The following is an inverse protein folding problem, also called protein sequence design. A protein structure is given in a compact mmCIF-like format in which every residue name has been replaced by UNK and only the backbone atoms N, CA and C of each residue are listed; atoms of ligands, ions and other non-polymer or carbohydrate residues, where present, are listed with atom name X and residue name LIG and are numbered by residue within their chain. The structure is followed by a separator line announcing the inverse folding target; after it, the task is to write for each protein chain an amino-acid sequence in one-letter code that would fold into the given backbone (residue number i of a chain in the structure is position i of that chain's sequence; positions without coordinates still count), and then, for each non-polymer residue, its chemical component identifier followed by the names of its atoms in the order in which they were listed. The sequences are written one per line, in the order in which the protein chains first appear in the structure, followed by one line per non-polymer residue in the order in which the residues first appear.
data_IF_968396779426
#
_entry.id   IF_968396779426
#
_cell.length_a   1.000
_cell.length_b   1.000
_cell.length_c   1.000
_cell.angle_alpha   90.00
_cell.angle_beta   90.00
_cell.angle_gamma   90.00
#
_symmetry.space_group_name_H-M   'P 1'
#
loop_
_entity.id
_entity.type
_entity.pdbx_description
1 polymer ?
#
# COMPACT_ATOMS: atom_id res chain seq x y z
N UNK A 1 -42.99 0.17 39.14
CA UNK A 1 -42.09 -0.95 39.01
C UNK A 1 -42.79 -1.70 38.48
N UNK A 2 -42.59 -2.03 37.24
CA UNK A 2 -43.28 -3.60 36.32
C UNK A 2 -42.21 -4.55 36.60
N UNK A 3 -42.21 -5.55 37.72
CA UNK A 3 -41.83 -6.55 37.62
C UNK A 3 -41.56 -7.51 36.20
N UNK A 4 -40.87 -6.88 35.40
CA UNK A 4 -40.34 -8.01 34.23
C UNK A 4 -40.08 -9.25 34.90
N UNK A 5 -40.69 -10.05 34.06
CA UNK A 5 -40.66 -11.24 34.83
C UNK A 5 -39.30 -12.06 33.89
N UNK A 6 -38.50 -11.42 34.44
CA UNK A 6 -36.57 -12.19 33.95
C UNK A 6 -37.23 -13.35 34.33
N UNK A 7 -37.84 -14.76 33.88
CA UNK A 7 -37.93 -15.95 33.93
C UNK A 7 -37.07 -16.93 33.65
N UNK A 8 -35.92 -16.03 32.49
CA UNK A 8 -34.53 -17.13 31.99
C UNK A 8 -33.56 -16.15 32.50
N UNK A 9 -33.10 -15.39 33.13
CA UNK A 9 -32.01 -15.26 33.76
C UNK A 9 -31.02 -15.87 34.92
N UNK A 10 -30.26 -15.93 34.77
CA UNK A 10 -29.54 -16.67 35.96
C UNK A 10 -28.90 -15.85 37.33
N UNK A 11 -28.76 -16.43 37.82
CA UNK A 11 -28.59 -15.72 39.47
C UNK A 11 -27.46 -14.69 38.99
N UNK A 12 -26.47 -14.90 38.33
CA UNK A 12 -24.91 -14.56 37.73
C UNK A 12 -26.10 -12.90 36.83
N UNK A 13 -26.63 -13.06 35.77
CA UNK A 13 -26.88 -12.27 34.84
C UNK A 13 -28.01 -11.06 35.34
N UNK A 14 -28.89 -11.78 36.32
CA UNK A 14 -29.70 -11.13 37.08
C UNK A 14 -29.20 -10.10 38.16
N UNK A 15 -27.77 -10.70 39.07
CA UNK A 15 -26.82 -9.56 39.34
C UNK A 15 -26.07 -8.76 38.22
N UNK A 16 -25.65 -8.88 37.27
CA UNK A 16 -25.27 -7.94 36.35
C UNK A 16 -26.41 -6.96 35.99
N UNK A 17 -27.50 -7.38 35.84
CA UNK A 17 -28.36 -6.65 35.35
C UNK A 17 -28.79 -5.09 36.39
N UNK A 18 -28.88 -6.25 37.74
CA UNK A 18 -29.81 -5.22 38.70
C UNK A 18 -28.22 -3.73 39.36
N UNK A 19 -27.09 -4.48 39.24
CA UNK A 19 -26.06 -3.62 39.94
C UNK A 19 -25.67 -4.37 41.15
N UNK A 20 -25.86 -5.31 40.92
CA UNK A 20 -24.86 -6.38 42.72
C UNK A 20 -23.90 -6.24 42.88
N UNK A 21 -22.72 -5.82 42.86
CA UNK A 21 -21.32 -5.82 42.49
C UNK A 21 -21.17 -7.28 43.98
N UNK A 22 -21.41 -7.00 45.08
CA UNK A 22 -21.33 -7.64 45.91
C UNK A 22 -21.53 -9.16 45.66
N UNK A 23 -23.10 -9.27 45.06
CA UNK A 23 -23.13 -10.82 44.52
C UNK A 23 -21.99 -11.17 43.64
N UNK A 24 -21.91 -10.33 42.47
CA UNK A 24 -21.19 -11.05 41.54
C UNK A 24 -19.62 -11.20 42.11
N UNK A 25 -18.89 -10.59 43.11
CA UNK A 25 -18.11 -10.68 43.51
C UNK A 25 -17.89 -11.88 44.20
N UNK A 26 -18.94 -12.64 44.74
CA UNK A 26 -19.12 -13.62 45.53
C UNK A 26 -19.43 -15.17 44.70
N UNK A 27 -20.20 -14.53 43.50
CA UNK A 27 -20.11 -15.91 42.90
C UNK A 27 -18.87 -16.15 42.03
N UNK A 28 -18.06 -15.22 41.36
CA UNK A 28 -17.18 -15.66 40.55
C UNK A 28 -15.68 -15.65 41.81
N UNK A 29 -15.78 -15.68 42.93
CA UNK A 29 -15.19 -16.07 44.16
C UNK A 29 -15.55 -17.63 43.62
N UNK A 30 -16.42 -18.05 43.33
CA UNK A 30 -16.28 -19.72 43.49
C UNK A 30 -17.52 -20.31 42.22
N UNK A 31 -17.31 -19.42 41.53
CA UNK A 31 -17.08 -20.00 40.06
C UNK A 31 -16.48 -19.34 39.00
N UNK A 32 -15.34 -19.95 38.26
CA UNK A 32 -14.19 -19.45 36.97
C UNK A 32 -15.13 -19.30 36.12
N UNK A 33 -14.88 -17.87 34.96
CA UNK A 33 -15.61 -17.97 33.71
C UNK A 33 -14.60 -18.98 33.12
N UNK A 34 -15.54 -19.99 32.46
CA UNK A 34 -15.08 -20.96 32.14
C UNK A 34 -15.25 -20.67 29.85
N UNK A 35 -14.92 -20.39 29.39
CA UNK A 35 -14.67 -20.04 27.51
C UNK A 35 -15.96 -19.83 27.30
N UNK A 36 -16.99 -21.78 27.54
CA UNK A 36 -17.57 -22.05 26.35
C UNK A 36 -18.72 -21.73 27.65
N UNK A 37 -19.29 -20.94 28.40
CA UNK A 37 -20.22 -20.64 28.99
C UNK A 37 -20.78 -18.73 28.52
N UNK A 38 -21.85 -19.63 28.05
CA UNK A 38 -22.56 -17.80 27.54
C UNK A 38 -22.80 -16.73 28.77
N UNK A 39 -22.84 -17.62 29.91
CA UNK A 39 -23.49 -17.14 31.33
C UNK A 39 -22.53 -15.46 31.46
N UNK A 40 -21.21 -15.55 31.25
CA UNK A 40 -20.34 -14.95 31.65
C UNK A 40 -20.28 -13.91 30.46
N UNK A 41 -20.78 -14.18 29.33
CA UNK A 41 -20.67 -13.03 28.44
C UNK A 41 -22.05 -12.24 28.41
N UNK A 42 -23.34 -13.02 28.46
CA UNK A 42 -24.45 -12.20 28.81
C UNK A 42 -24.50 -11.33 30.34
N UNK A 43 -23.51 -11.91 31.45
CA UNK A 43 -23.46 -10.97 32.61
C UNK A 43 -22.89 -9.86 32.13
N UNK A 44 -21.58 -9.51 31.28
CA UNK A 44 -20.94 -8.76 30.70
C UNK A 44 -21.85 -7.46 30.01
N UNK A 45 -22.70 -8.12 28.99
CA UNK A 45 -23.67 -7.27 27.73
C UNK A 45 -24.63 -6.83 28.66
N UNK A 46 -25.40 -7.91 29.77
CA UNK A 46 -26.47 -6.67 30.37
C UNK A 46 -25.54 -5.62 31.41
N UNK A 47 -24.73 -6.00 31.69
CA UNK A 47 -23.90 -4.83 32.57
C UNK A 47 -24.24 -3.46 31.83
N UNK A 48 -23.76 -3.85 30.11
CA UNK A 48 -23.82 -2.60 29.48
C UNK A 48 -24.94 -1.97 29.21
N UNK A 49 -25.98 -3.16 29.06
CA UNK A 49 -27.59 -2.54 28.49
C UNK A 49 -28.11 -2.05 29.50
N UNK A 50 -27.77 -2.32 31.16
CA UNK A 50 -28.60 -1.62 32.03
C UNK A 50 -27.59 -0.63 32.54
N UNK A 51 -26.92 0.21 32.06
CA UNK A 51 -25.90 1.14 32.19
C UNK A 51 -25.20 1.45 33.98
N UNK A 52 -24.79 -0.39 34.30
CA UNK A 52 -23.90 -0.64 35.30
C UNK A 52 -22.65 -0.81 35.15
N UNK A 53 -22.16 1.05 35.20
CA UNK A 53 -20.43 0.92 34.70
C UNK A 53 -19.85 0.49 36.03
N UNK A 54 -20.23 0.37 36.83
CA UNK A 54 -18.90 0.23 38.14
C UNK A 54 -19.31 -1.83 37.85
N UNK A 55 -20.36 -2.54 37.59
CA UNK A 55 -20.15 -3.82 37.08
C UNK A 55 -18.82 -4.34 35.84
N UNK A 56 -19.43 -3.04 35.16
CA UNK A 56 -18.83 -3.40 33.55
C UNK A 56 -17.68 -3.37 33.93
N UNK A 57 -16.86 -2.37 34.49
CA UNK A 57 -15.21 -1.81 34.71
C UNK A 57 -14.71 -3.19 35.53
N UNK A 58 -15.82 -3.88 37.06
CA UNK A 58 -15.27 -4.39 37.30
C UNK A 58 -14.79 -6.07 37.23
N UNK A 59 -16.33 -6.29 35.86
CA UNK A 59 -15.35 -7.55 34.82
C UNK A 59 -14.94 -7.32 34.14
N UNK A 60 -14.24 -6.28 33.12
CA UNK A 60 -13.44 -6.46 32.41
C UNK A 60 -12.11 -5.91 33.16
N UNK A 61 -11.66 -5.57 34.22
CA UNK A 61 -10.76 -5.84 35.28
C UNK A 61 -10.63 -7.18 35.76
N UNK A 62 -11.22 -7.88 35.80
CA UNK A 62 -11.47 -9.69 36.34
C UNK A 62 -10.62 -10.35 35.57
N UNK A 63 -9.62 -10.62 36.02
CA UNK A 63 -8.40 -12.11 35.60
C UNK A 63 -9.15 -13.03 34.32
N UNK A 64 -10.06 -13.36 35.56
CA UNK A 64 -10.69 -14.49 34.61
C UNK A 64 -11.67 -14.22 33.38
N UNK A 65 -12.02 -13.24 32.90
CA UNK A 65 -12.66 -12.10 31.79
C UNK A 65 -11.79 -11.99 30.48
N UNK A 66 -10.57 -12.02 30.60
CA UNK A 66 -9.40 -11.83 29.84
C UNK A 66 -9.74 -12.63 28.73
N UNK A 67 -9.95 -13.82 28.54
CA UNK A 67 -10.72 -14.92 27.49
C UNK A 67 -12.24 -14.41 27.08
N UNK A 68 -12.66 -14.02 27.71
CA UNK A 68 -13.84 -13.58 27.25
C UNK A 68 -13.77 -12.26 26.52
N UNK A 69 -13.17 -11.53 27.23
CA UNK A 69 -12.87 -10.03 26.22
C UNK A 69 -12.45 -10.32 25.17
N UNK A 70 -11.06 -10.95 24.78
CA UNK A 70 -10.69 -11.32 23.76
C UNK A 70 -11.57 -11.80 22.68
N UNK A 71 -12.16 -13.12 22.97
CA UNK A 71 -13.07 -13.68 22.23
C UNK A 71 -14.26 -13.20 21.50
N UNK A 72 -14.42 -12.08 22.25
CA UNK A 72 -16.09 -11.46 21.98
C UNK A 72 -15.93 -9.72 22.07
N UNK A 73 -14.74 -9.52 21.55
CA UNK A 73 -14.41 -7.97 21.41
C UNK A 73 -15.18 -7.27 20.44
N UNK A 74 -15.52 -7.66 19.55
CA UNK A 74 -16.06 -6.82 18.52
C UNK A 74 -17.51 -6.75 19.04
N UNK A 75 -18.10 -7.71 19.40
CA UNK A 75 -19.50 -7.69 19.99
C UNK A 75 -19.72 -6.92 21.96
N UNK A 76 -19.14 -7.09 22.58
CA UNK A 76 -18.89 -6.07 23.59
C UNK A 76 -18.59 -4.52 23.12
N UNK A 77 -17.90 -4.34 22.04
CA UNK A 77 -17.61 -2.84 21.85
C UNK A 77 -18.69 -2.49 20.64
N UNK A 78 -19.69 -3.37 19.89
CA UNK A 78 -20.61 -3.06 19.27
C UNK A 78 -22.15 -3.09 20.69
N UNK A 79 -21.92 -3.37 21.52
CA UNK A 79 -22.95 -3.04 22.79
C UNK A 79 -22.94 -1.88 23.19
N UNK A 80 -21.80 -1.26 23.32
CA UNK A 80 -21.42 -0.02 24.07
C UNK A 80 -21.69 0.70 23.07
N UNK A 81 -21.09 0.78 22.03
CA UNK A 81 -21.96 1.56 20.58
C UNK A 81 -23.14 2.16 20.47
N UNK A 82 -24.51 0.96 20.75
CA UNK A 82 -25.44 0.75 20.09
C UNK A 82 -26.10 1.51 21.73
N UNK A 83 -25.41 1.24 22.90
CA UNK A 83 -26.40 1.80 24.06
C UNK A 83 -25.65 3.43 24.05
N UNK A 84 -24.90 3.67 23.61
CA UNK A 84 -24.28 5.10 23.54
C UNK A 84 -23.69 5.63 24.80
N UNK A 85 -23.31 3.91 25.70
CA UNK A 85 -21.85 4.56 26.49
C UNK A 85 -20.55 4.52 26.13
N UNK A 86 -19.96 5.83 25.24
CA UNK A 86 -19.06 5.82 24.30
C UNK A 86 -17.88 6.00 25.12
N UNK A 87 -17.64 6.77 26.44
CA UNK A 87 -16.74 6.80 27.95
C UNK A 87 -16.28 5.40 28.11
N UNK A 88 -17.31 3.74 27.74
CA UNK A 88 -16.69 3.02 28.62
C UNK A 88 -15.97 1.95 27.36
N UNK A 89 -15.95 3.11 25.80
CA UNK A 89 -14.71 2.35 25.03
C UNK A 89 -13.50 2.95 25.65
N UNK A 90 -13.12 3.96 26.23
CA UNK A 90 -11.67 4.58 26.63
C UNK A 90 -11.14 3.17 27.88
N UNK A 91 -12.24 3.36 28.38
CA UNK A 91 -11.78 2.06 30.00
C UNK A 91 -11.57 0.71 29.40
N UNK A 92 -12.73 0.47 28.58
CA UNK A 92 -12.49 -1.28 27.77
C UNK A 92 -10.90 -1.22 27.10
N UNK A 93 -10.70 -0.17 26.12
CA UNK A 93 -9.73 -0.47 25.60
C UNK A 93 -8.31 -0.10 26.59
N UNK A 94 -8.36 0.77 27.91
CA UNK A 94 -7.49 0.67 28.83
C UNK A 94 -7.01 -0.18 29.38
N UNK A 95 -8.09 -1.23 30.08
CA UNK A 95 -7.74 -2.38 30.27
C UNK A 95 -7.20 -3.51 29.46
N UNK A 96 -7.73 -3.51 28.24
CA UNK A 96 -7.13 -4.13 26.85
C UNK A 96 -4.98 -3.79 26.75
N UNK A 97 -4.79 -2.60 26.98
CA UNK A 97 -3.57 -2.51 26.46
C UNK A 97 -2.41 -3.32 27.59
N UNK A 98 -2.68 -3.09 28.60
CA UNK A 98 -1.47 -3.77 29.33
C UNK A 98 -0.83 -5.37 28.96
N UNK A 99 -1.76 -6.10 28.65
CA UNK A 99 -1.83 -7.24 28.19
C UNK A 99 -1.10 -7.85 26.39
N UNK A 100 -1.76 -6.32 25.92
CA UNK A 100 -1.34 -6.53 24.51
C UNK A 100 0.15 -5.90 24.10
N UNK A 101 0.53 -5.19 24.82
CA UNK A 101 1.88 -4.63 24.66
C UNK A 101 2.77 -5.10 24.95
N UNK A 102 2.69 -6.46 25.28
CA UNK A 102 4.08 -7.64 25.75
C UNK A 102 3.63 -8.44 24.81
N UNK A 103 2.78 -8.65 23.77
CA UNK A 103 2.97 -9.71 22.70
C UNK A 103 3.93 -8.84 21.58
N UNK A 104 5.27 -9.35 21.59
CA UNK A 104 6.05 -9.51 20.46
C UNK A 104 5.22 -9.37 19.07
N UNK A 105 5.04 -8.54 18.24
CA UNK A 105 3.89 -8.41 17.60
C UNK A 105 5.07 -9.45 16.66
N UNK A 106 4.65 -10.36 16.35
CA UNK A 106 5.13 -11.25 14.87
C UNK A 106 4.10 -10.68 14.42
N UNK A 107 4.81 -9.88 13.10
CA UNK A 107 4.16 -9.28 11.65
C UNK A 107 3.28 -9.94 11.71
N UNK A 108 1.87 -9.99 11.11
CA UNK A 108 1.02 -10.50 10.66
C UNK A 108 1.49 -11.24 9.40
N UNK A 109 2.40 -11.70 9.22
CA UNK A 109 2.88 -12.48 7.70
C UNK A 109 2.44 -13.80 7.70
N UNK A 110 2.14 -14.72 8.72
CA UNK A 110 0.81 -15.82 9.01
C UNK A 110 -0.32 -15.35 9.15
N UNK A 111 -0.87 -14.38 9.79
CA UNK A 111 -1.97 -13.87 9.57
C UNK A 111 -2.79 -13.42 7.33
N UNK A 112 -1.64 -12.65 7.14
CA UNK A 112 -1.87 -12.68 5.74
C UNK A 112 -2.11 -13.75 4.90
N UNK A 113 -1.39 -14.74 5.05
CA UNK A 113 -1.37 -16.11 4.73
C UNK A 113 -2.87 -16.98 4.74
N UNK A 114 -3.25 -16.51 5.59
CA UNK A 114 -4.54 -17.50 6.45
C UNK A 114 -5.73 -16.80 5.99
N UNK A 115 -5.92 -15.25 5.49
CA UNK A 115 -6.63 -14.51 4.84
C UNK A 115 -7.31 -14.67 3.33
N UNK A 116 -8.42 -15.94 3.69
CA UNK A 116 -8.81 -16.35 2.25
C UNK A 116 -9.40 -15.62 1.26
N UNK A 117 -9.23 -14.07 1.91
CA UNK A 117 -10.32 -13.32 0.66
C UNK A 117 -8.96 -12.91 -0.42
N UNK A 118 -7.46 -12.81 0.02
CA UNK A 118 -6.40 -12.65 -0.72
C UNK A 118 -6.46 -13.63 -2.24
N UNK A 119 -6.24 -13.71 -3.27
CA UNK A 119 -5.47 -14.33 -4.41
C UNK A 119 -4.50 -14.69 -4.08
N UNK A 120 -3.63 -16.07 -5.03
CA UNK A 120 -2.34 -15.92 -4.84
C UNK A 120 -1.24 -15.22 -5.30
N UNK A 121 -1.40 -14.83 -6.58
CA UNK A 121 -0.67 -13.24 -6.50
C UNK A 121 -0.68 -12.31 -5.50
N UNK A 122 -2.21 -11.88 -4.96
CA UNK A 122 -2.25 -10.50 -4.01
C UNK A 122 -1.45 -11.22 -2.68
N UNK A 123 -1.76 -12.49 -2.26
CA UNK A 123 -0.59 -12.88 -0.65
C UNK A 123 1.06 -13.16 -1.29
N UNK A 124 1.02 -13.24 -2.27
CA UNK A 124 2.65 -13.58 -2.80
C UNK A 124 3.71 -11.48 -2.62
N UNK A 125 2.59 -10.72 -3.00
CA UNK A 125 2.77 -9.50 -2.90
C UNK A 125 3.11 -9.06 -1.64
N UNK A 126 1.82 -9.30 -0.68
CA UNK A 126 2.27 -8.73 0.53
C UNK A 126 2.92 -9.42 1.26
N UNK A 127 3.45 -10.58 1.16
CA UNK A 127 4.45 -11.48 1.99
C UNK A 127 5.96 -10.56 1.38
N UNK A 128 6.01 -9.94 0.12
CA UNK A 128 7.57 -9.56 0.13
C UNK A 128 7.35 -7.93 -0.03
N UNK A 129 6.28 -7.26 0.50
CA UNK A 129 6.07 -5.98 1.36
C UNK A 129 6.33 -5.95 2.72
N UNK A 130 6.01 -7.09 3.13
CA UNK A 130 6.22 -7.32 4.57
C UNK A 130 7.64 -7.94 5.11
N UNK A 131 7.92 -8.63 4.50
CA UNK A 131 9.61 -8.72 4.70
C UNK A 131 10.27 -7.72 4.21
N UNK A 132 9.83 -6.93 2.95
CA UNK A 132 11.06 -5.54 3.05
C UNK A 132 10.55 -4.44 3.99
N UNK A 133 9.47 -4.53 4.44
CA UNK A 133 9.52 -2.98 5.79
C UNK A 133 9.58 -4.06 6.85
N UNK A 134 9.85 -5.19 6.76
CA UNK A 134 9.75 -6.23 8.12
C UNK A 134 11.02 -5.11 9.84
N UNK A 135 12.18 -4.34 8.97
CA UNK A 135 12.80 -3.71 9.63
C UNK A 135 12.32 -2.00 10.33
N UNK A 136 11.64 -1.32 9.61
CA UNK A 136 11.09 -0.35 9.72
C UNK A 136 9.69 -0.61 10.57
N UNK A 137 9.04 -1.96 10.43
CA UNK A 137 7.44 -2.25 11.63
C UNK A 137 7.99 -2.63 12.52
N UNK A 138 9.21 -3.42 12.77
CA UNK A 138 9.63 -3.93 14.02
C UNK A 138 9.69 -3.21 15.10
N UNK A 139 10.07 -1.70 15.17
CA UNK A 139 10.50 -1.42 16.19
C UNK A 139 9.53 -0.29 16.62
N UNK A 140 7.72 -0.40 16.49
CA UNK A 140 6.80 0.24 16.67
C UNK A 140 5.84 -0.54 16.60
N UNK A 141 4.77 -0.16 17.62
CA UNK A 141 3.10 -1.10 17.95
C UNK A 141 2.90 -0.23 16.84
N UNK A 142 1.28 -1.47 16.45
CA UNK A 142 0.47 -0.83 15.78
C UNK A 142 -0.05 1.05 15.79
N UNK A 143 -0.25 1.21 17.21
CA UNK A 143 -1.06 2.77 17.13
C UNK A 143 0.42 3.35 17.08
N UNK A 144 1.33 3.16 16.93
CA UNK A 144 2.41 3.96 16.60
C UNK A 144 2.92 4.22 14.88
N UNK A 145 2.25 3.65 15.00
CA UNK A 145 2.25 4.03 13.47
C UNK A 145 1.34 4.33 12.43
N UNK A 146 0.31 4.13 12.80
CA UNK A 146 -1.53 4.42 12.76
C UNK A 146 -1.17 6.13 13.14
N UNK A 147 -0.46 6.45 14.05
CA UNK A 147 -0.57 7.51 14.82
C UNK A 147 0.78 8.50 14.00
N UNK A 148 1.57 8.09 13.57
CA UNK A 148 2.76 8.69 12.53
C UNK A 148 2.00 9.10 11.17
N UNK A 149 1.13 8.03 10.88
CA UNK A 149 0.38 8.14 9.77
C UNK A 149 -0.84 9.29 9.88
N UNK A 150 -1.34 9.17 11.11
CA UNK A 150 -2.44 10.41 11.50
C UNK A 150 -2.04 11.65 11.30
N UNK A 151 -0.65 11.68 12.15
CA UNK A 151 0.11 12.95 12.13
C UNK A 151 0.27 13.76 10.60
N UNK A 152 1.31 12.71 9.86
CA UNK A 152 1.52 13.56 8.54
C UNK A 152 0.28 13.91 7.67
N UNK A 153 -0.96 13.17 7.81
CA UNK A 153 -2.49 13.50 6.85
C UNK A 153 -2.73 15.04 7.80
N UNK A 154 -2.72 15.16 9.30
CA UNK A 154 -2.89 16.26 9.82
C UNK A 154 -2.03 17.30 9.32
N UNK A 155 -0.54 17.29 9.16
CA UNK A 155 -0.05 18.28 8.35
C UNK A 155 -0.24 18.52 6.67
N UNK A 156 -0.24 17.28 5.92
CA UNK A 156 -1.22 17.20 4.87
C UNK A 156 -2.03 18.25 4.66
N UNK A 157 -3.33 18.23 6.17
CA UNK A 157 -4.19 18.99 5.63
C UNK A 157 -4.04 20.48 6.33
N UNK A 158 -3.08 20.48 6.83
CA UNK A 158 -2.90 21.95 7.26
C UNK A 158 -2.54 22.85 6.07
N UNK A 159 -1.51 22.37 5.50
CA UNK A 159 -0.85 22.65 4.09
C UNK A 159 -1.87 23.18 3.35
N UNK A 160 -2.97 22.23 2.80
CA UNK A 160 -3.80 22.63 2.28
C UNK A 160 -5.57 22.27 3.04
N UNK A 161 -5.86 23.33 3.40
CA UNK A 161 -6.81 22.90 4.42
C UNK A 161 -8.43 22.98 3.41
N UNK A 162 -9.70 22.75 4.12
CA UNK A 162 -10.89 23.21 3.30
C UNK A 162 -11.10 24.79 3.58
N UNK A 163 -10.82 25.46 2.59
CA UNK A 163 -11.57 26.97 2.86
C UNK A 163 -13.34 26.84 2.10
N UNK A 164 -13.67 27.32 3.35
CA UNK A 164 -15.30 27.48 2.68
C UNK A 164 -15.80 28.84 2.80
N UNK A 165 -16.26 29.54 1.31
CA UNK A 165 -16.73 30.57 1.43
C UNK A 165 -18.50 31.43 1.94
N UNK A 166 -18.46 32.27 3.36
CA UNK A 166 -19.35 32.49 3.73
C UNK A 166 -20.19 33.62 2.43
N UNK A 167 -21.41 33.74 2.66
CA UNK A 167 -22.46 34.56 2.23
C UNK A 167 -22.15 35.81 1.95
N UNK A 168 -21.24 36.97 2.98
CA UNK A 168 -20.31 37.77 2.69
C UNK A 168 -19.54 37.57 2.15
N UNK A 169 -19.01 36.84 1.78
CA UNK A 169 -17.70 37.00 0.71
C UNK A 169 -16.43 36.45 2.15
N UNK A 170 -16.36 36.45 3.46
CA UNK A 170 -15.38 36.28 3.87
C UNK A 170 -14.91 34.49 4.06
N UNK A 171 -13.75 33.83 4.05
CA UNK A 171 -13.19 33.13 4.17
C UNK A 171 -13.01 32.42 5.05
N UNK A 172 -13.30 31.33 5.75
CA UNK A 172 -13.37 30.08 6.61
C UNK A 172 -12.75 28.84 6.66
N UNK A 173 -11.05 29.04 7.39
CA UNK A 173 -10.27 28.00 6.95
C UNK A 173 -11.20 26.48 8.10
N UNK A 174 -11.54 25.61 7.48
CA UNK A 174 -12.38 24.38 8.54
C UNK A 174 -11.02 24.05 9.81
N UNK A 175 -11.90 23.65 10.66
CA UNK A 175 -10.90 23.07 11.88
C UNK A 175 -10.17 21.54 11.64
N UNK A 176 -9.36 20.98 11.67
CA UNK A 176 -9.32 19.70 11.61
C UNK A 176 -10.16 18.64 12.21
N UNK A 177 -9.87 19.04 13.28
CA UNK A 177 -10.88 17.90 14.73
C UNK A 177 -12.25 18.38 15.15
N UNK A 178 -12.95 17.26 15.40
CA UNK A 178 -14.24 17.06 15.45
C UNK A 178 -14.46 18.31 16.59
N UNK A 179 -14.22 18.21 17.56
CA UNK A 179 -14.67 19.28 18.62
C UNK A 179 -14.61 20.50 18.62
N UNK A 180 -13.19 20.75 17.55
CA UNK A 180 -13.48 22.32 17.11
C UNK A 180 -14.43 22.50 15.81
N UNK A 181 -14.90 22.16 15.01
CA UNK A 181 -15.95 21.80 14.19
C UNK A 181 -17.38 21.58 14.54
N UNK A 182 -17.48 20.97 15.64
CA UNK A 182 -18.79 20.86 16.55
C UNK A 182 -19.68 22.40 17.20
N UNK A 183 -18.18 23.49 17.39
CA UNK A 183 -18.15 24.42 18.03
C UNK A 183 -18.57 25.58 17.24
N UNK A 184 -18.33 25.46 15.80
CA UNK A 184 -19.05 26.08 14.77
C UNK A 184 -20.78 26.02 14.61
N UNK A 185 -21.08 25.17 14.66
CA UNK A 185 -22.87 24.70 14.49
C UNK A 185 -23.19 25.99 15.46
N UNK A 186 -22.68 26.54 16.45
CA UNK A 186 -23.18 27.38 17.49
C UNK A 186 -22.76 29.09 16.88
N UNK A 187 -21.96 28.94 15.49
CA UNK A 187 -21.58 30.41 15.08
C UNK A 187 -22.30 30.88 13.85
N UNK A 188 -22.59 29.48 13.06
CA UNK A 188 -23.45 29.52 11.79
C UNK A 188 -24.82 29.62 11.54
N UNK A 189 -25.49 29.44 10.52
CA UNK A 189 -26.68 29.23 10.29
C UNK A 189 -26.24 27.72 9.72
N UNK A 190 -27.38 26.96 9.87
CA UNK A 190 -27.64 25.02 10.17
C UNK A 190 -27.44 25.47 8.39
N UNK A 191 -28.24 26.08 7.36
CA UNK A 191 -27.57 25.58 5.85
C UNK A 191 -25.84 25.50 5.75
N UNK A 192 -25.14 27.00 6.38
CA UNK A 192 -23.69 27.16 6.17
C UNK A 192 -23.16 25.57 6.81
N UNK A 193 -23.49 25.26 8.18
CA UNK A 193 -22.92 24.28 9.11
C UNK A 193 -23.39 23.26 8.27
N UNK A 194 -24.29 22.69 7.30
CA UNK A 194 -24.19 21.30 6.47
C UNK A 194 -23.32 21.39 5.13
N UNK A 195 -23.52 22.69 4.49
CA UNK A 195 -22.69 22.70 3.48
C UNK A 195 -20.94 22.67 4.03
N UNK A 196 -20.68 23.22 4.83
CA UNK A 196 -18.95 22.64 6.13
C UNK A 196 -18.97 21.35 5.87
N UNK A 197 -20.09 20.84 6.44
CA UNK A 197 -20.28 19.77 6.97
C UNK A 197 -19.65 18.38 5.34
N UNK A 198 -20.32 19.04 4.49
CA UNK A 198 -20.60 18.22 2.86
C UNK A 198 -19.39 18.60 2.69
N UNK A 199 -18.28 19.84 2.80
CA UNK A 199 -17.06 19.78 2.53
C UNK A 199 -16.36 18.59 2.82
N UNK A 200 -16.35 19.05 4.29
CA UNK A 200 -15.24 17.88 4.99
C UNK A 200 -15.35 16.86 4.54
N UNK A 201 -16.67 16.16 3.85
CA UNK A 201 -16.65 14.46 3.86
C UNK A 201 -16.16 14.43 2.46
N UNK A 202 -16.60 15.28 1.51
CA UNK A 202 -15.69 15.54 0.24
C UNK A 202 -13.76 15.53 0.08
N UNK A 203 -13.73 16.43 1.39
CA UNK A 203 -11.97 16.64 1.20
C UNK A 203 -11.02 15.42 1.10
N UNK A 204 -10.44 14.78 0.58
CA UNK A 204 -9.99 13.27 0.69
C UNK A 204 -8.87 13.32 2.09
N UNK A 205 -8.07 14.41 2.38
CA UNK A 205 -7.28 14.24 3.21
C UNK A 205 -7.58 14.01 4.75
N UNK A 206 -8.56 14.78 4.55
CA UNK A 206 -9.54 14.74 6.08
C UNK A 206 -9.85 13.49 6.03
N UNK A 207 -10.76 13.11 5.35
CA UNK A 207 -11.37 11.71 4.85
C UNK A 207 -10.35 10.73 5.44
N UNK A 208 -9.57 10.95 4.64
CA UNK A 208 -8.50 9.35 5.17
C UNK A 208 -8.15 9.85 6.50
N UNK A 209 -8.01 11.02 7.42
CA UNK A 209 -7.58 11.39 9.38
C UNK A 209 -8.42 10.61 9.85
N UNK A 210 -9.55 10.80 9.27
CA UNK A 210 -11.06 10.53 10.07
C UNK A 210 -11.25 9.10 10.30
N UNK A 211 -10.81 8.06 9.11
CA UNK A 211 -11.02 7.13 9.30
C UNK A 211 -9.81 6.24 10.26
N UNK A 212 -8.96 7.01 10.53
CA UNK A 212 -8.10 6.62 11.38
C UNK A 212 -7.88 6.98 12.84
N UNK A 213 -9.45 7.71 13.32
CA UNK A 213 -9.60 8.11 14.43
C UNK A 213 -10.61 6.58 14.79
N UNK A 214 -9.84 6.20 15.81
CA UNK A 214 -10.74 5.09 16.73
C UNK A 214 -12.01 5.63 17.27
N UNK A 215 -12.39 6.84 17.06
CA UNK A 215 -13.70 7.12 18.36
C UNK A 215 -14.35 8.33 17.17
N UNK A 216 -13.96 7.44 15.38
CA UNK A 216 -14.90 8.40 14.47
C UNK A 216 -16.16 8.71 14.39
N UNK A 217 -16.05 10.44 15.38
CA UNK A 217 -17.44 10.93 15.81
C UNK A 217 -17.97 11.20 14.36
N UNK A 218 -17.64 11.65 13.62
CA UNK A 218 -17.95 12.26 12.13
C UNK A 218 -18.93 10.84 11.64
N UNK A 219 -18.56 9.77 11.51
CA UNK A 219 -19.63 8.39 11.18
C UNK A 219 -19.18 7.22 11.71
N UNK A 220 -20.15 7.24 12.72
CA UNK A 220 -20.34 6.46 14.00
C UNK A 220 -20.48 4.76 13.14
N UNK A 221 -21.22 4.82 11.95
CA UNK A 221 -21.03 3.55 11.21
C UNK A 221 -20.33 2.89 10.89
N UNK A 222 -19.17 3.94 10.38
CA UNK A 222 -17.12 3.39 9.69
C UNK A 222 -16.56 3.24 10.38
N UNK A 223 -16.56 3.54 11.91
CA UNK A 223 -15.84 2.95 13.15
C UNK A 223 -15.40 1.38 13.77
N UNK A 224 -16.65 0.39 12.71
CA UNK A 224 -16.30 -0.41 13.26
C UNK A 224 -15.80 -1.49 12.67
N UNK A 225 -15.26 -1.31 11.05
CA UNK A 225 -14.19 -1.89 10.19
C UNK A 225 -12.86 -1.95 10.92
N UNK A 226 -12.69 -0.70 10.51
CA UNK A 226 -11.53 -0.17 10.57
C UNK A 226 -10.96 -0.44 12.44
N UNK A 227 -11.58 0.18 13.43
CA UNK A 227 -10.86 -0.52 14.48
C UNK A 227 -10.82 -1.52 15.12
N UNK A 228 -11.67 -2.58 14.66
CA UNK A 228 -11.95 -3.70 15.34
C UNK A 228 -10.90 -4.74 14.43
N UNK A 229 -10.15 -4.72 12.94
CA UNK A 229 -9.83 -5.39 12.28
C UNK A 229 -8.08 -5.06 12.35
N UNK A 230 -7.31 -5.98 13.47
CA UNK A 230 -5.95 -5.60 13.26
C UNK A 230 -4.89 -6.07 11.78
N UNK A 231 -5.66 -7.05 10.72
CA UNK A 231 -5.23 -7.68 9.59
C UNK A 231 -5.67 -6.13 9.05
N UNK A 232 -6.48 -5.32 8.70
CA UNK A 232 -6.63 -4.18 8.03
C UNK A 232 -5.73 -3.26 8.62
N UNK A 233 -5.84 -2.74 9.41
CA UNK A 233 -4.84 -1.49 10.31
C UNK A 233 -3.23 -1.74 9.66
N UNK A 234 -2.85 -3.12 10.03
CA UNK A 234 -1.52 -3.95 9.26
C UNK A 234 -1.58 -4.18 8.16
N UNK A 235 -2.58 -4.37 7.05
CA UNK A 235 -2.65 -4.05 5.35
C UNK A 235 -2.60 -1.80 4.93
N UNK A 236 -3.09 -2.10 5.64
CA UNK A 236 -2.99 0.30 5.57
C UNK A 236 -1.61 0.41 5.80
N UNK A 237 -1.04 -0.21 7.23
CA UNK A 237 0.45 0.26 7.64
C UNK A 237 1.30 -0.17 6.16
N UNK A 238 0.80 -1.66 5.87
CA UNK A 238 1.97 -1.56 4.95
C UNK A 238 2.01 -1.02 3.50
N UNK A 239 0.46 -0.55 3.42
CA UNK A 239 0.50 0.17 1.98
C UNK A 239 0.61 1.62 1.81
N UNK A 240 0.48 2.18 2.89
CA UNK A 240 1.30 3.89 3.65
C UNK A 240 2.55 3.76 3.63
N UNK A 241 3.38 2.69 4.21
CA UNK A 241 5.17 2.72 3.53
C UNK A 241 5.28 2.33 2.14
N UNK A 242 4.36 1.84 1.37
CA UNK A 242 4.64 1.23 0.09
C UNK A 242 4.49 2.54 -0.76
N UNK A 243 3.28 3.52 -0.71
CA UNK A 243 3.47 4.29 -1.12
C UNK A 243 4.41 5.45 -1.04
N UNK A 244 5.01 5.77 0.51
CA UNK A 244 5.86 6.66 1.41
C UNK A 244 7.22 6.55 0.51
N UNK A 245 7.55 5.14 0.33
CA UNK A 245 9.17 4.59 -0.26
C UNK A 245 9.92 5.12 -0.97
N UNK A 246 10.76 5.87 -0.71
CA UNK A 246 11.06 6.73 -1.82
C UNK A 246 12.64 6.06 -2.39
N UNK A 247 13.43 4.57 -1.43
CA UNK A 247 14.54 4.08 -2.23
C UNK A 247 14.04 3.16 -3.35
N UNK A 248 12.85 2.51 -3.29
CA UNK A 248 12.14 1.78 -4.51
C UNK A 248 11.65 3.07 -5.27
N UNK A 249 12.77 3.96 -6.25
CA UNK A 249 11.83 4.31 -6.88
C UNK A 249 12.26 3.40 -8.37
N UNK A 250 10.67 2.85 -9.20
CA UNK A 250 11.26 2.48 -10.27
C UNK A 250 11.24 3.68 -11.65
N UNK A 251 12.42 3.54 -11.99
CA UNK A 251 12.42 4.88 -12.91
C UNK A 251 11.19 4.54 -14.36
N UNK A 252 10.91 3.67 -14.06
CA UNK A 252 9.98 3.58 -15.42
C UNK A 252 8.44 4.02 -15.12
N UNK A 253 7.81 3.54 -13.59
CA UNK A 253 6.70 4.19 -13.23
C UNK A 253 6.75 5.84 -12.95
N UNK A 254 6.55 6.93 -14.26
CA UNK A 254 6.60 8.31 -13.92
C UNK A 254 6.06 8.77 -12.80
N UNK A 255 5.64 7.75 -11.55
CA UNK A 255 4.72 8.64 -10.25
C UNK A 255 5.58 9.02 -9.36
N UNK A 256 5.96 10.35 -9.07
CA UNK A 256 6.46 11.01 -7.87
C UNK A 256 5.42 10.27 -6.66
N UNK A 257 6.43 10.51 -5.30
CA UNK A 257 5.78 10.22 -4.19
C UNK A 257 4.99 10.70 -3.83
N UNK A 258 4.63 11.83 -4.27
CA UNK A 258 3.41 12.51 -3.70
C UNK A 258 2.05 12.06 -4.51
N UNK A 259 2.33 11.92 -5.87
CA UNK A 259 1.08 10.73 -6.46
C UNK A 259 0.70 9.86 -5.85
N UNK A 260 1.25 9.32 -5.56
CA UNK A 260 1.65 7.69 -4.95
C UNK A 260 0.63 7.61 -3.46
N UNK A 261 1.15 8.73 -2.63
CA UNK A 261 0.39 9.54 -1.68
C UNK A 261 -0.85 9.68 -1.67
N UNK A 262 -0.91 10.54 -2.79
CA UNK A 262 -2.30 11.23 -2.87
C UNK A 262 -3.39 10.43 -3.45
N UNK A 263 -2.68 9.27 -4.22
CA UNK A 263 -3.46 8.35 -4.98
C UNK A 263 -3.65 6.91 -3.84
N UNK A 264 -3.22 6.72 -2.97
CA UNK A 264 -3.30 6.22 -1.85
C UNK A 264 -4.79 6.69 -0.68
N UNK A 265 -4.80 8.42 -0.14
CA UNK A 265 -5.39 8.85 0.39
C UNK A 265 -7.20 8.81 -0.41
N UNK A 266 -6.79 9.50 -1.68
CA UNK A 266 -8.03 8.93 -2.53
C UNK A 266 -8.27 7.89 -2.48
N UNK A 267 -8.00 6.56 -2.37
CA UNK A 267 -8.82 5.39 -2.20
C UNK A 267 -9.41 4.86 -1.21
N UNK A 268 -8.66 5.40 0.05
CA UNK A 268 -9.15 5.90 1.52
C UNK A 268 -10.01 6.57 2.03
N UNK A 269 -10.35 7.58 0.96
CA UNK A 269 -11.41 8.48 1.12
C UNK A 269 -12.23 7.79 0.40
N UNK A 270 -12.30 7.54 -0.63
CA UNK A 270 -13.42 6.83 -1.26
C UNK A 270 -14.55 5.26 -0.46
N UNK A 271 -13.22 4.67 0.10
CA UNK A 271 -13.73 3.64 0.82
C UNK A 271 -14.86 4.22 1.98
N UNK A 272 -14.21 5.12 2.97
CA UNK A 272 -15.06 5.98 3.85
C UNK A 272 -16.41 6.43 3.21
N UNK A 273 -16.70 6.87 1.96
CA UNK A 273 -17.94 7.36 1.55
C UNK A 273 -18.89 6.52 1.56
N UNK A 274 -18.16 5.28 1.03
CA UNK A 274 -19.14 4.90 -0.14
C UNK A 274 -19.50 3.14 1.07
N UNK A 275 -19.26 3.04 2.10
CA UNK A 275 -19.68 2.12 3.36
C UNK A 275 -19.39 0.56 2.68
N UNK A 276 -18.04 0.88 2.17
CA UNK A 276 -17.95 -0.52 1.15
C UNK A 276 -17.72 -1.92 2.13
N UNK A 277 -17.80 -2.98 2.22
CA UNK A 277 -16.61 -4.13 2.25
C UNK A 277 -15.65 -4.11 2.58
N UNK A 278 -14.97 -5.11 3.72
CA UNK A 278 -13.69 -4.90 4.03
C UNK A 278 -13.12 -5.43 2.64
N UNK A 279 -13.64 -6.33 2.32
CA UNK A 279 -13.10 -7.15 0.92
C UNK A 279 -13.14 -6.02 -0.25
N UNK A 280 -13.28 -5.26 -0.52
CA UNK A 280 -13.01 -3.74 -1.20
C UNK A 280 -12.26 -3.02 -0.71
N UNK A 281 -12.08 -2.64 0.82
CA UNK A 281 -11.15 -2.14 0.80
C UNK A 281 -10.09 -2.38 0.85
N UNK A 282 -9.71 -3.82 1.18
CA UNK A 282 -8.43 -4.82 0.51
C UNK A 282 -7.98 -4.11 -0.62
N UNK A 283 -9.00 -4.60 -1.56
CA UNK A 283 -8.65 -4.44 -3.27
C UNK A 283 -8.35 -2.74 -3.36
N UNK A 284 -8.80 -1.76 -2.81
CA UNK A 284 -8.91 -0.42 -3.08
C UNK A 284 -7.30 0.17 -2.40
N UNK A 285 -7.12 -0.39 -1.14
CA UNK A 285 -5.39 -0.52 -0.38
C UNK A 285 -4.06 -1.17 -1.36
N UNK A 286 -4.40 -2.09 -2.02
CA UNK A 286 -3.73 -2.92 -2.90
C UNK A 286 -3.75 -2.03 -4.25
N UNK A 287 -4.69 -1.13 -4.84
CA UNK A 287 -4.71 -0.56 -6.25
C UNK A 287 -3.90 0.67 -5.76
N UNK A 288 -4.17 1.26 -4.82
CA UNK A 288 -3.34 2.19 -4.35
C UNK A 288 -1.75 2.69 -4.48
N UNK A 289 -1.12 0.89 -4.34
CA UNK A 289 0.10 0.98 -4.45
C UNK A 289 0.62 0.55 -5.65
N UNK A 290 -0.14 0.15 -6.43
CA UNK A 290 -0.20 -0.18 -8.16
C UNK A 290 1.00 0.36 -8.67
N UNK A 291 2.14 0.09 -9.23
CA UNK A 291 3.51 0.71 -9.81
C UNK A 291 4.99 0.32 -9.02
N UNK A 292 4.43 0.03 -7.75
CA UNK A 292 5.27 0.35 -6.89
C UNK A 292 6.46 -1.45 -7.05
N UNK A 293 7.96 -1.13 -7.13
CA UNK A 293 8.45 -2.28 -7.64
C UNK A 293 8.00 -3.78 -7.04
N UNK A 294 7.44 -3.69 -5.92
CA UNK A 294 7.91 -4.63 -5.37
C UNK A 294 6.03 -5.17 -4.96
N UNK A 295 5.55 -4.61 -5.63
CA UNK A 295 3.84 -4.44 -6.41
C UNK A 295 3.60 -4.98 -7.81
N UNK A 296 4.55 -5.28 -8.15
CA UNK A 296 4.62 -5.92 -9.84
C UNK A 296 4.48 -7.66 -9.55
N UNK A 297 3.61 -8.20 -10.32
CA UNK A 297 3.91 -9.65 -10.45
C UNK A 297 4.68 -10.13 -11.19
N UNK A 298 5.41 -11.49 -11.32
CA UNK A 298 6.14 -11.92 -12.03
C UNK A 298 5.13 -13.05 -13.08
N UNK A 299 4.46 -12.66 -13.64
CA UNK A 299 4.26 -13.62 -14.60
C UNK A 299 4.47 -13.59 -15.99
N UNK A 300 4.12 -14.11 -17.05
CA UNK A 300 4.46 -14.91 -18.53
C UNK A 300 4.83 -13.37 -19.02
N UNK A 301 4.35 -12.52 -18.80
CA UNK A 301 4.06 -10.81 -19.64
C UNK A 301 5.66 -10.29 -19.05
N UNK A 302 5.53 -10.29 -17.97
CA UNK A 302 6.46 -9.65 -17.44
C UNK A 302 7.64 -10.23 -17.26
N UNK A 303 8.02 -11.76 -17.50
CA UNK A 303 9.30 -12.20 -17.86
C UNK A 303 9.23 -12.20 -19.15
N UNK A 304 8.70 -11.96 -20.25
CA UNK A 304 8.96 -12.01 -21.43
C UNK A 304 9.67 -10.41 -21.50
N UNK A 305 9.08 -9.52 -21.29
CA UNK A 305 9.66 -8.12 -20.88
C UNK A 305 11.43 -7.89 -20.31
N UNK A 306 11.61 -8.82 -19.59
CA UNK A 306 12.48 -9.50 -18.59
C UNK A 306 14.01 -10.36 -19.55
N UNK A 307 13.10 -10.83 -20.57
CA UNK A 307 13.98 -11.72 -21.28
C UNK A 307 14.58 -10.50 -22.49
N UNK A 308 13.47 -9.88 -22.78
CA UNK A 308 13.74 -8.57 -23.55
C UNK A 308 14.77 -7.66 -23.28
N UNK A 309 14.94 -6.82 -22.09
CA UNK A 309 15.31 -6.61 -21.59
C UNK A 309 16.75 -6.61 -21.36
N UNK A 310 16.81 -7.87 -20.98
CA UNK A 310 18.21 -8.87 -20.89
C UNK A 310 18.83 -8.91 -22.17
N UNK A 311 18.42 -9.41 -23.24
CA UNK A 311 18.43 -10.01 -24.23
C UNK A 311 19.32 -8.53 -25.02
N UNK A 312 18.31 -6.99 -24.68
CA UNK A 312 19.28 -5.96 -25.13
C UNK A 312 19.88 -5.49 -25.05
N UNK A 313 20.37 -5.56 -23.68
CA UNK A 313 21.33 -5.24 -22.64
C UNK A 313 22.64 -5.93 -23.08
N UNK A 314 22.63 -7.89 -23.45
CA UNK A 314 23.55 -7.95 -23.73
C UNK A 314 24.23 -7.47 -25.40
N UNK A 315 23.16 -7.56 -26.05
CA UNK A 315 24.11 -7.40 -27.52
C UNK A 315 24.20 -5.70 -27.34
N UNK A 316 23.63 -5.10 -26.75
CA UNK A 316 23.85 -3.66 -26.73
C UNK A 316 25.52 -3.56 -26.41
N UNK A 317 25.30 -4.70 -25.54
CA UNK A 317 27.42 -4.15 -24.39
C UNK A 317 28.01 -5.10 -25.83
N UNK A 318 28.03 -6.05 -26.51
CA UNK A 318 28.31 -7.10 -27.22
C UNK A 318 28.39 -5.85 -28.88
N UNK A 319 27.60 -5.26 -29.37
CA UNK A 319 27.70 -4.54 -30.41
C UNK A 319 28.17 -3.19 -30.27
N UNK A 320 28.42 -2.27 -28.73
CA UNK A 320 29.25 -1.50 -28.56
C UNK A 320 30.67 -1.64 -28.91
N UNK A 321 31.50 -2.90 -28.86
CA UNK A 321 32.49 -3.42 -29.17
C UNK A 321 33.41 -3.66 -30.52
N UNK A 322 32.09 -3.18 -31.48
CA UNK A 322 32.42 -3.43 -33.03
C UNK A 322 32.75 -1.65 -33.61
N UNK A 323 33.02 -1.62 -34.62
CA UNK A 323 33.70 -0.49 -35.21
C UNK A 323 32.44 -0.16 -35.99
N UNK A 324 32.03 1.30 -36.04
CA UNK A 324 30.67 1.68 -36.93
C UNK A 324 30.90 0.90 -38.54
N UNK A 325 32.08 0.80 -38.90
CA UNK A 325 31.80 -0.22 -40.07
C UNK A 325 31.83 -1.38 -40.57
N UNK A 326 31.69 -2.47 -38.87
CA UNK A 326 31.18 -3.46 -38.61
C UNK A 326 29.67 -4.05 -38.51
N UNK A 327 29.14 -2.43 -37.95
CA UNK A 327 28.11 -2.33 -37.68
C UNK A 327 27.37 -2.21 -39.24
N UNK A 328 27.86 -1.40 -39.92
CA UNK A 328 27.22 -1.27 -41.11
C UNK A 328 27.12 -2.51 -42.21
N UNK A 329 28.30 -3.15 -42.28
CA UNK A 329 28.73 -4.49 -43.01
C UNK A 329 27.04 -5.80 -42.45
N UNK A 330 27.24 -5.64 -41.00
CA UNK A 330 26.21 -6.72 -40.46
C UNK A 330 24.75 -6.03 -41.06
N UNK A 331 24.60 -4.75 -40.57
CA UNK A 331 23.28 -4.58 -41.49
C UNK A 331 22.77 -4.70 -43.03
N UNK A 332 24.09 -4.38 -43.73
CA UNK A 332 23.68 -5.01 -45.20
C UNK A 332 23.74 -6.23 -45.44
N UNK A 333 24.36 -6.86 -44.59
CA UNK A 333 24.44 -8.23 -45.12
C UNK A 333 23.07 -8.86 -44.86
N UNK A 334 22.86 -8.65 -43.24
CA UNK A 334 21.49 -9.13 -43.00
C UNK A 334 20.39 -8.99 -44.17
N UNK A 335 20.63 -8.11 -44.94
CA UNK A 335 19.38 -7.97 -46.16
C UNK A 335 19.75 -9.14 -47.16
N UNK A 336 20.90 -9.19 -47.44
CA UNK A 336 21.43 -9.67 -49.05
C UNK A 336 21.56 -11.37 -48.98
N UNK A 337 22.63 -11.63 -48.01
CA UNK A 337 23.70 -13.50 -47.90
C UNK A 337 23.87 -13.56 -46.68
N UNK A 338 22.15 -13.90 -46.13
CA UNK A 338 21.97 -14.46 -44.57
C UNK A 338 22.70 -15.89 -44.38
N UNK A 339 22.98 -16.88 -45.36
CA UNK A 339 23.89 -18.36 -44.69
C UNK A 339 25.35 -17.71 -44.47
N UNK A 340 26.19 -16.44 -45.23
CA UNK A 340 27.29 -16.78 -44.59
C UNK A 340 27.29 -15.38 -43.67
N UNK A 341 26.88 -14.80 -42.89
CA UNK A 341 26.69 -14.07 -41.79
C UNK A 341 25.90 -15.06 -40.39
N UNK A 342 25.56 -15.84 -40.97
CA UNK A 342 24.92 -16.93 -39.95
C UNK A 342 25.88 -17.40 -38.91
N UNK A 343 27.49 -17.44 -39.80
CA UNK A 343 28.05 -18.15 -39.14
C UNK A 343 29.17 -17.23 -38.19
N UNK A 344 29.14 -15.91 -38.82
CA UNK A 344 29.53 -14.75 -38.16
C UNK A 344 28.46 -14.17 -36.98
N UNK A 345 27.47 -14.25 -36.81
CA UNK A 345 26.92 -14.48 -35.66
C UNK A 345 26.74 -15.04 -34.36
N UNK A 346 27.38 -16.10 -34.43
CA UNK A 346 27.35 -17.37 -33.68
C UNK A 346 27.99 -16.85 -31.97
N UNK A 347 28.47 -15.91 -32.44
CA UNK A 347 29.24 -15.53 -31.02
C UNK A 347 28.87 -14.72 -30.31
N UNK A 348 26.91 -14.19 -31.01
CA UNK A 348 25.75 -13.23 -30.58
C UNK A 348 25.18 -14.12 -29.78
N UNK A 349 24.85 -15.50 -29.14
CA UNK A 349 24.27 -16.72 -29.29
C UNK A 349 24.57 -16.59 -27.87
N UNK A 350 23.61 -16.45 -26.74
CA UNK A 350 23.52 -16.52 -25.66
C UNK A 350 24.61 -17.94 -24.81
N UNK A 351 25.26 -17.70 -24.32
CA UNK A 351 25.83 -18.87 -23.51
C UNK A 351 25.44 -19.43 -22.39
N UNK A 352 25.81 -20.73 -22.05
CA UNK A 352 24.85 -20.98 -20.50
C UNK A 352 25.40 -20.27 -19.37
N UNK A 353 26.59 -19.39 -19.72
CA UNK A 353 26.94 -18.46 -18.37
C UNK A 353 25.66 -17.06 -18.67
N UNK A 354 25.73 -16.99 -19.74
CA UNK A 354 24.76 -16.24 -19.43
C UNK A 354 23.49 -16.04 -19.20
N UNK A 355 22.96 -17.35 -19.46
CA UNK A 355 21.53 -17.97 -18.67
C UNK A 355 21.69 -17.54 -17.26
N UNK A 356 22.67 -18.05 -16.59
CA UNK A 356 22.95 -18.09 -15.48
C UNK A 356 22.94 -16.63 -14.58
N UNK A 357 23.81 -16.01 -15.49
CA UNK A 357 23.73 -14.22 -15.03
C UNK A 357 22.59 -13.91 -15.41
N UNK A 358 21.35 -14.09 -16.48
CA UNK A 358 20.11 -13.92 -16.29
C UNK A 358 19.30 -14.13 -14.68
N UNK A 359 19.51 -15.61 -14.83
CA UNK A 359 18.89 -16.16 -13.54
C UNK A 359 19.47 -15.37 -12.02
N UNK A 360 20.51 -15.20 -11.91
CA UNK A 360 21.14 -14.26 -10.77
C UNK A 360 20.70 -13.03 -10.74
N UNK A 361 20.68 -12.46 -11.81
CA UNK A 361 19.96 -11.03 -12.16
C UNK A 361 18.37 -11.05 -11.69
N UNK A 362 17.75 -12.16 -12.24
CA UNK A 362 16.22 -12.48 -11.78
C UNK A 362 15.75 -12.64 -10.33
N UNK A 363 16.96 -13.64 -9.48
CA UNK A 363 16.87 -13.73 -8.06
C UNK A 363 17.11 -12.52 -7.55
N UNK A 364 18.23 -11.72 -7.99
CA UNK A 364 18.41 -10.23 -7.19
C UNK A 364 17.27 -9.22 -7.28
N UNK A 365 16.71 -9.33 -8.18
CA UNK A 365 15.40 -8.43 -8.56
C UNK A 365 13.92 -8.73 -7.89
N UNK A 366 14.00 -10.18 -7.99
CA UNK A 366 12.21 -10.36 -7.87
C UNK A 366 12.64 -11.59 -6.48
N UNK A 367 13.19 -11.75 -5.92
CA UNK A 367 13.90 -12.82 -4.69
C UNK A 367 13.32 -13.95 -4.77
N UNK A 368 12.30 -14.64 -3.77
CA UNK A 368 11.41 -15.50 -3.56
C UNK A 368 10.28 -15.63 -4.94
N UNK A 369 9.80 -14.72 -5.35
CA UNK A 369 8.86 -14.73 -6.43
C UNK A 369 9.85 -15.39 -7.41
N UNK A 370 10.97 -15.44 -7.73
CA UNK A 370 11.92 -16.26 -8.67
C UNK A 370 12.26 -17.59 -8.20
N UNK A 371 13.36 -17.38 -7.06
CA UNK A 371 13.56 -18.94 -6.54
C UNK A 371 12.62 -20.01 -6.30
N UNK A 372 11.41 -19.71 -5.56
CA UNK A 372 10.46 -20.38 -5.42
C UNK A 372 9.66 -21.03 -6.76
N UNK A 373 9.53 -20.26 -7.83
CA UNK A 373 9.15 -20.77 -9.00
C UNK A 373 9.27 -21.65 -9.57
N UNK A 374 9.63 -23.03 -9.64
CA UNK A 374 10.81 -23.83 -10.31
C UNK A 374 9.73 -23.95 -11.79
N UNK A 375 8.71 -23.47 -12.56
CA UNK A 375 7.97 -23.56 -13.32
C UNK A 375 8.38 -22.29 -14.61
N UNK A 376 8.14 -20.65 -13.78
CA UNK A 376 9.00 -19.92 -14.35
C UNK A 376 10.26 -19.87 -14.87
N UNK A 377 11.09 -20.75 -13.63
CA UNK A 377 12.55 -21.10 -13.93
C UNK A 377 12.83 -21.43 -15.03
N UNK A 378 12.57 -22.84 -15.02
CA UNK A 378 12.45 -23.82 -16.83
C UNK A 378 11.86 -23.44 -17.61
N UNK A 379 10.71 -22.41 -17.77
CA UNK A 379 10.23 -22.07 -19.42
C UNK A 379 11.21 -20.98 -19.49
N UNK A 380 11.84 -20.12 -18.63
CA UNK A 380 12.83 -18.76 -18.85
C UNK A 380 13.94 -19.43 -19.54
N UNK A 381 14.74 -20.52 -19.01
CA UNK A 381 15.67 -20.94 -19.22
C UNK A 381 15.31 -21.72 -20.81
N UNK A 382 14.39 -22.52 -21.39
CA UNK A 382 14.03 -23.15 -22.31
C UNK A 382 13.49 -21.82 -23.30
N UNK A 383 13.09 -20.49 -22.71
CA UNK A 383 12.73 -19.18 -23.87
C UNK A 383 14.27 -19.16 -24.24
N UNK A 384 15.15 -18.74 -23.38
CA UNK A 384 16.69 -18.23 -23.59
C UNK A 384 17.00 -18.98 -24.54
N UNK A 385 17.29 -20.15 -23.83
CA UNK A 385 17.99 -21.68 -25.07
C UNK A 385 17.00 -21.58 -26.61
N UNK A 386 15.97 -21.25 -26.82
CA UNK A 386 15.22 -21.05 -28.08
C UNK A 386 16.08 -19.87 -28.86
N UNK A 387 15.79 -18.60 -28.26
CA UNK A 387 16.70 -17.71 -28.30
C UNK A 387 18.58 -17.77 -28.50
N UNK A 388 19.45 -18.52 -28.01
CA UNK A 388 20.30 -19.37 -28.87
C UNK A 388 19.86 -19.51 -29.92
N UNK A 389 19.32 -20.00 -30.62
CA UNK A 389 19.60 -20.87 -32.04
C UNK A 389 18.77 -19.46 -32.95
N UNK A 390 18.32 -18.32 -32.52
CA UNK A 390 17.86 -17.69 -33.48
C UNK A 390 17.76 -15.96 -33.24
N UNK A 391 19.06 -15.62 -32.76
CA UNK A 391 19.87 -14.27 -33.00
C UNK A 391 18.83 -13.91 -34.31
N UNK A 392 19.14 -14.51 -35.61
CA UNK A 392 18.77 -14.82 -37.29
C UNK A 392 17.02 -14.26 -36.96
N UNK A 393 16.35 -14.75 -35.87
CA UNK A 393 14.88 -13.88 -36.28
C UNK A 393 14.67 -12.79 -34.77
N UNK A 394 15.58 -12.65 -34.14
CA UNK A 394 15.23 -11.48 -33.15
C UNK A 394 14.94 -9.82 -33.84
N UNK A 395 13.60 -9.96 -33.05
CA UNK A 395 13.62 -8.14 -33.93
C UNK A 395 14.19 -7.15 -32.98
N UNK A 396 14.54 -7.96 -31.78
CA UNK A 396 15.17 -6.97 -30.70
C UNK A 396 17.01 -6.81 -31.19
N UNK A 397 17.48 -7.79 -31.84
CA UNK A 397 18.57 -8.04 -32.35
C UNK A 397 18.61 -6.74 -33.16
N UNK A 398 17.85 -6.63 -34.08
CA UNK A 398 17.82 -5.78 -35.01
C UNK A 398 17.35 -4.39 -34.38
N UNK A 399 16.56 -4.03 -33.83
CA UNK A 399 16.69 -2.74 -32.69
C UNK A 399 17.77 -1.97 -32.20
N UNK A 400 18.74 -3.25 -31.38
CA UNK A 400 20.39 -3.04 -30.97
C UNK A 400 20.93 -2.77 -31.55
N UNK A 401 20.84 -3.14 -33.06
CA UNK A 401 21.78 -2.83 -34.32
C UNK A 401 21.91 -1.30 -34.63
N UNK A 402 20.66 -1.05 -34.97
CA UNK A 402 20.13 0.04 -35.30
C UNK A 402 20.68 1.33 -34.18
N UNK A 403 20.40 1.01 -32.76
CA UNK A 403 20.54 1.99 -31.85
C UNK A 403 22.35 1.56 -31.66
N UNK A 404 22.90 0.74 -32.04
CA UNK A 404 24.39 0.75 -31.51
C UNK A 404 24.96 1.99 -33.17
N UNK A 405 24.26 1.83 -34.17
CA UNK A 405 24.74 2.31 -35.30
C UNK A 405 24.42 3.94 -34.95
N UNK A 406 23.69 4.77 -34.56
CA UNK A 406 23.07 5.53 -34.17
C UNK A 406 24.12 6.21 -33.16
N UNK A 407 24.48 5.56 -31.88
CA UNK A 407 25.54 5.90 -31.20
C UNK A 407 26.93 5.55 -31.97
N UNK A 408 27.47 5.02 -32.37
CA UNK A 408 28.47 5.32 -33.04
C UNK A 408 28.94 6.12 -33.71
N UNK A 409 27.52 6.66 -34.82
CA UNK A 409 27.61 8.07 -35.41
C UNK A 409 27.64 9.39 -35.09
N UNK A 410 26.75 9.20 -33.71
CA UNK A 410 27.27 10.40 -32.64
C UNK A 410 28.45 10.59 -32.35
N UNK A 411 29.12 9.32 -31.88
CA UNK A 411 30.51 9.40 -31.82
C UNK A 411 31.41 9.88 -32.58
N UNK A 412 31.49 9.37 -33.55
CA UNK A 412 32.43 9.87 -35.00
C UNK A 412 31.50 11.19 -35.49
N UNK A 413 30.78 11.50 -35.26
CA UNK A 413 30.74 13.19 -35.31
C UNK A 413 31.48 14.19 -34.22
N UNK A 414 31.46 13.38 -33.12
CA UNK A 414 31.88 14.29 -32.39
C UNK A 414 33.45 14.09 -32.38
N UNK A 415 34.04 13.12 -32.71
CA UNK A 415 35.22 12.90 -33.06
C UNK A 415 35.78 13.85 -34.47
N UNK A 416 35.00 13.92 -35.35
CA UNK A 416 35.24 15.04 -36.39
C UNK A 416 34.92 15.94 -35.90
N UNK A 417 34.04 16.66 -35.45
CA UNK A 417 34.32 17.68 -34.81
C UNK A 417 35.51 18.19 -33.70
N UNK A 418 35.58 17.39 -33.22
CA UNK A 418 36.98 17.82 -32.12
C UNK A 418 38.45 17.82 -32.86
N UNK A 419 38.65 17.30 -34.34
CA UNK A 419 39.52 17.47 -35.09
C UNK A 419 39.62 18.49 -35.82
N UNK A 420 38.53 19.45 -36.04
CA UNK A 420 38.13 20.68 -36.85
C UNK A 420 37.84 22.13 -35.88
N UNK A 421 37.94 22.06 -34.79
CA UNK A 421 38.38 22.81 -33.48
C UNK A 421 39.18 23.46 -33.34
N UNK A 422 40.52 23.04 -33.57
CA UNK A 422 41.99 23.28 -33.45
C UNK A 422 42.77 23.49 -34.62
N UNK A 423 42.16 23.38 -35.96
CA UNK A 423 42.92 24.29 -37.38
C UNK A 423 42.14 25.44 -37.20
N UNK A 424 42.89 26.43 -37.01
CA UNK A 424 42.20 27.71 -37.33
C UNK A 424 41.21 28.08 -38.97
N UNK A 425 40.41 28.09 -38.45
CA UNK A 425 39.13 28.76 -39.40
C UNK A 425 40.16 29.91 -39.91
N UNK A 426 39.85 29.97 -41.43
CA UNK A 426 40.03 30.94 -42.12
C UNK A 426 38.78 32.19 -42.00
N UNK A 427 38.70 33.25 -41.62
CA UNK A 427 38.09 34.31 -41.35
C UNK A 427 37.42 33.90 -43.09
N UNK A 428 35.96 33.65 -42.89
CA UNK A 428 35.06 33.53 -43.92
C UNK A 428 34.10 34.85 -43.74
N UNK A 429 34.98 36.11 -44.52
CA UNK A 429 34.45 37.61 -44.48
C UNK A 429 33.10 37.16 -44.81
N UNK A 430 32.33 38.17 -43.88
CA UNK A 430 30.69 38.13 -43.91
C UNK A 430 30.79 39.59 -45.17
N UNK A 431 30.62 38.95 -46.24
CA UNK A 431 30.16 39.99 -47.58
C UNK A 431 28.74 39.73 -47.15
N UNK A 432 27.67 41.08 -46.68
CA UNK A 432 26.44 40.72 -47.08
C UNK A 432 26.05 41.09 -48.52
N UNK A 433 24.79 40.66 -48.48
CA UNK A 433 23.94 41.12 -49.52
C UNK A 433 22.62 40.42 -49.27
N UNK A 434 21.70 41.47 -48.94
CA UNK A 434 20.59 41.99 -49.64
C UNK A 434 19.79 41.36 -50.52
N UNK A 435 18.57 41.31 -50.60
CA UNK A 435 17.43 40.62 -51.78
C UNK A 435 17.54 39.33 -52.33
N UNK A 436 16.21 38.97 -51.88
CA UNK A 436 14.63 38.71 -52.33
C UNK A 436 13.68 38.43 -52.04
N UNK A 437 12.57 38.94 -52.01
CA UNK A 437 11.30 39.07 -51.87
C UNK A 437 10.52 38.29 -52.99
N UNK A 438 9.68 37.38 -52.92
CA UNK A 438 8.41 37.22 -54.02
C UNK A 438 8.40 35.50 -54.44
N UNK A 439 7.75 34.86 -54.28
CA UNK A 439 6.23 34.76 -53.99
C UNK A 439 6.16 33.57 -53.48
#
# INVERSE_FOLDING_TARGET
MEILEHKDLTPFEYACHLGNLTSIKLILSHQEPYEQNPIYLNGLLLSITSQQLEIFQYLIEHPSYSFIIDKYRPLIIHQIQETGLYHLLDTFEHVLEPNYLHQQIELPLEEFKNHKNFDVPEQIVLKDLSCYYQSCLANKTLKHHLDDIRERLANRYQLNPIVYSLADGESLCLPLTYESFIGLKFQYSEHDFQSMQKAYLAHPTHSAWRFLETSNHWNRQANSIFAYQQDIQWLFILMWFTAYDEQLIDLQTIQSIDERVDLFISELAQFHQNTLHAEQLKYLLLKSVLGHPLTKTLDQKTLKLEHQEFLKQHWLQQLNQFHFEELLKIQSQWSQQFGELNNQLNHYNLTEIDNQLFEEGMAKKWGSRWSDNLYMMKQSRQQLLNHHLCVRFSSIFLTCLDAAIQNSQASHLKQFHFFYSDSELPEIIHHSNHHHKIN
#
